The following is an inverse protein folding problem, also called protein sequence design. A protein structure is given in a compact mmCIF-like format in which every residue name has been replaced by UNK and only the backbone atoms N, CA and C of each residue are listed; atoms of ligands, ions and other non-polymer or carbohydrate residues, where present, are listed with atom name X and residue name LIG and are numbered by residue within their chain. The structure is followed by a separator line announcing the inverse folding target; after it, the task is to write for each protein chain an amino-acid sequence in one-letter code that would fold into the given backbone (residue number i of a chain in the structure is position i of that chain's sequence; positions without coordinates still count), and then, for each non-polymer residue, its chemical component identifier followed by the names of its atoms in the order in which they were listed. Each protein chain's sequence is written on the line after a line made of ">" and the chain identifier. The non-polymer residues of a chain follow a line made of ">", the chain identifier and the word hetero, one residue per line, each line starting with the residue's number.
data_IF_445556190271
#
_entry.id   IF_445556190271
#
_cell.length_a   1.000
_cell.length_b   1.000
_cell.length_c   1.000
_cell.angle_alpha   90.00
_cell.angle_beta   90.00
_cell.angle_gamma   90.00
#
_symmetry.space_group_name_H-M   'P 1'
#
loop_
_entity.id
_entity.type
_entity.pdbx_description
1 polymer ?
#
# COMPACT_ATOMS: atom_id res chain seq x y z
N UNK A 1 2.77 -69.03 33.38
CA UNK A 1 1.26 -68.62 33.61
C UNK A 1 1.61 -67.12 33.47
N UNK A 2 0.38 -66.31 33.04
CA UNK A 2 -0.93 -67.05 32.64
C UNK A 2 -1.27 -65.14 31.79
N UNK A 3 -1.70 -65.53 30.78
CA UNK A 3 -2.75 -64.69 29.44
C UNK A 3 -2.25 -62.99 29.60
N UNK A 4 -2.02 -62.52 28.20
CA UNK A 4 -3.62 -62.74 26.83
C UNK A 4 -3.97 -61.14 27.39
N UNK A 5 -4.38 -60.39 26.84
CA UNK A 5 -5.15 -59.64 26.38
C UNK A 5 -4.18 -58.32 25.73
N UNK A 6 -3.65 -58.09 24.20
CA UNK A 6 -4.19 -58.02 23.23
C UNK A 6 -5.40 -56.38 22.94
N UNK A 7 -4.56 -55.45 21.68
CA UNK A 7 -5.00 -55.01 21.00
C UNK A 7 -6.26 -54.10 21.13
N UNK A 8 -5.95 -52.97 21.10
CA UNK A 8 -6.63 -52.07 20.26
C UNK A 8 -6.60 -50.74 20.46
N UNK A 9 -5.65 -50.04 20.53
CA UNK A 9 -5.12 -48.46 20.58
C UNK A 9 -3.88 -48.12 19.94
N UNK A 10 -3.38 -48.78 19.10
CA UNK A 10 -2.19 -48.74 18.24
C UNK A 10 -2.35 -48.29 16.60
N UNK A 11 -3.02 -48.51 15.84
CA UNK A 11 -2.96 -48.41 14.47
C UNK A 11 -3.78 -47.38 14.04
N UNK A 12 -4.22 -46.17 14.58
CA UNK A 12 -4.57 -44.66 14.43
C UNK A 12 -3.52 -43.67 14.41
N UNK A 13 -2.35 -43.85 15.20
CA UNK A 13 -1.41 -42.62 15.02
C UNK A 13 -0.18 -42.93 14.24
N UNK A 14 -0.11 -43.88 13.76
CA UNK A 14 1.29 -44.46 12.76
C UNK A 14 1.50 -43.59 11.50
N UNK A 15 0.22 -43.33 10.96
CA UNK A 15 0.23 -43.32 9.57
C UNK A 15 0.31 -41.42 9.09
N UNK A 16 0.81 -40.51 10.28
CA UNK A 16 0.41 -39.23 9.83
C UNK A 16 2.11 -38.76 10.07
N UNK A 17 3.18 -39.24 10.08
CA UNK A 17 4.40 -39.18 10.92
C UNK A 17 5.68 -39.10 9.25
N UNK A 18 5.56 -39.41 8.03
CA UNK A 18 5.59 -40.02 6.89
C UNK A 18 6.56 -38.64 6.23
N UNK A 19 6.08 -37.37 5.94
CA UNK A 19 6.13 -36.59 5.27
C UNK A 19 6.64 -35.91 5.16
N UNK A 20 7.47 -35.17 6.81
CA UNK A 20 8.02 -34.14 6.94
C UNK A 20 9.48 -34.55 7.23
N UNK A 21 10.00 -35.18 6.53
CA UNK A 21 11.61 -35.21 6.45
C UNK A 21 12.12 -34.88 5.19
N UNK A 22 13.22 -33.71 4.95
CA UNK A 22 14.24 -33.14 4.31
C UNK A 22 13.89 -31.71 4.40
N UNK A 23 14.21 -30.55 4.88
CA UNK A 23 15.91 -30.01 5.38
C UNK A 23 15.92 -29.57 6.48
N UNK A 24 17.22 -29.92 7.09
CA UNK A 24 18.01 -29.48 8.29
C UNK A 24 18.79 -28.59 7.64
N UNK A 25 19.27 -27.37 8.08
CA UNK A 25 19.78 -27.11 9.84
C UNK A 25 20.41 -25.60 9.19
N UNK A 26 20.62 -24.76 10.42
CA UNK A 26 21.63 -24.29 11.58
C UNK A 26 21.40 -23.12 11.47
N UNK A 27 21.83 -23.25 13.14
CA UNK A 27 22.03 -22.69 14.38
C UNK A 27 21.38 -21.03 14.45
N UNK A 28 20.65 -20.99 15.86
CA UNK A 28 20.34 -20.51 17.07
C UNK A 28 21.38 -19.36 17.31
N UNK A 29 20.98 -18.15 17.55
CA UNK A 29 21.47 -17.21 18.83
C UNK A 29 20.16 -16.32 19.24
N UNK A 30 19.93 -15.72 20.07
CA UNK A 30 18.87 -15.38 20.74
C UNK A 30 18.24 -14.11 21.28
N UNK A 31 17.39 -13.72 21.51
CA UNK A 31 16.72 -12.57 21.76
C UNK A 31 16.67 -11.17 20.91
N UNK A 32 15.25 -11.49 20.55
CA UNK A 32 14.28 -10.16 20.33
C UNK A 32 13.22 -10.61 20.08
N UNK A 33 12.18 -10.20 21.10
CA UNK A 33 10.78 -10.50 20.69
C UNK A 33 9.94 -9.78 19.63
N UNK A 34 8.91 -10.33 19.25
CA UNK A 34 7.35 -9.60 18.55
C UNK A 34 7.62 -8.54 17.74
N UNK A 35 7.80 -8.88 16.18
CA UNK A 35 6.48 -7.55 15.25
C UNK A 35 6.23 -8.54 14.27
N UNK A 36 7.46 -9.17 13.36
CA UNK A 36 7.04 -9.80 11.95
C UNK A 36 6.65 -11.25 12.03
N UNK A 37 5.73 -11.25 12.00
CA UNK A 37 4.46 -12.07 11.89
C UNK A 37 3.21 -12.14 10.98
N UNK A 38 2.85 -11.45 9.77
CA UNK A 38 1.67 -11.44 9.06
C UNK A 38 2.11 -10.84 7.89
N UNK A 39 3.22 -10.79 7.22
CA UNK A 39 3.04 -10.99 5.50
C UNK A 39 3.94 -11.96 4.83
N UNK A 40 3.88 -13.40 5.54
CA UNK A 40 3.96 -14.05 4.38
C UNK A 40 2.71 -15.53 4.93
N UNK A 41 1.66 -15.36 4.33
CA UNK A 41 1.16 -16.62 3.34
C UNK A 41 -0.08 -16.14 2.49
N UNK A 42 0.35 -15.66 0.85
CA UNK A 42 -0.81 -16.23 -0.37
C UNK A 42 -0.61 -17.46 -0.40
N UNK A 43 -1.04 -18.33 -1.17
CA UNK A 43 -1.31 -19.43 -1.90
C UNK A 43 -1.70 -20.78 -1.18
N UNK A 44 -3.10 -20.93 -1.24
CA UNK A 44 -3.81 -22.26 -1.28
C UNK A 44 -5.22 -21.70 -1.48
N UNK A 45 -5.60 -21.66 -3.10
CA UNK A 45 -6.58 -21.72 -3.90
C UNK A 45 -7.23 -23.49 -3.87
N UNK A 46 -8.57 -23.77 -2.77
CA UNK A 46 -8.91 -24.57 -2.86
C UNK A 46 -10.41 -24.40 -3.04
N UNK A 47 -11.75 -24.85 -3.56
CA UNK A 47 -12.68 -24.54 -3.84
C UNK A 47 -13.43 -25.48 -2.55
N UNK A 48 -13.98 -24.98 -1.60
CA UNK A 48 -15.00 -25.98 -0.66
C UNK A 48 -15.98 -24.74 -0.78
N UNK A 49 -17.28 -24.90 -1.15
CA UNK A 49 -18.35 -24.42 -0.48
C UNK A 49 -18.62 -25.60 0.74
N UNK A 50 -19.29 -24.91 1.65
CA UNK A 50 -20.19 -25.19 2.45
C UNK A 50 -20.97 -24.46 3.61
N UNK A 51 -22.06 -24.55 3.57
CA UNK A 51 -23.32 -23.39 4.35
C UNK A 51 -23.21 -24.48 5.35
N UNK A 52 -23.33 -23.51 6.66
CA UNK A 52 -24.07 -23.40 7.77
C UNK A 52 -23.64 -22.57 8.49
N UNK A 53 -25.13 -22.39 9.20
CA UNK A 53 -26.01 -21.25 9.64
C UNK A 53 -25.49 -20.95 11.17
N UNK A 54 -25.45 -19.76 11.56
CA UNK A 54 -25.43 -18.91 12.82
C UNK A 54 -26.64 -17.71 12.71
N UNK A 55 -27.69 -18.08 12.84
CA UNK A 55 -28.94 -17.66 13.13
C UNK A 55 -29.10 -16.54 14.47
N UNK A 56 -28.75 -15.34 14.38
CA UNK A 56 -29.12 -14.48 15.57
C UNK A 56 -30.36 -13.69 14.76
N UNK A 57 -31.37 -13.94 15.26
CA UNK A 57 -32.73 -12.80 15.13
C UNK A 57 -32.60 -11.86 15.69
N UNK A 58 -32.26 -11.12 15.42
CA UNK A 58 -32.70 -9.63 15.76
C UNK A 58 -33.06 -8.75 14.27
N UNK A 59 -34.29 -8.16 14.67
CA UNK A 59 -35.30 -7.10 13.87
C UNK A 59 -34.38 -6.12 13.50
N UNK A 60 -34.99 -5.60 12.16
CA UNK A 60 -35.14 -3.96 11.87
C UNK A 60 -33.10 -3.81 11.14
N UNK A 61 -33.26 -4.24 9.60
CA UNK A 61 -32.94 -3.38 8.71
C UNK A 61 -32.80 -4.49 7.79
N UNK A 62 -33.72 -3.75 6.61
CA UNK A 62 -33.96 -3.99 5.14
C UNK A 62 -32.38 -4.35 5.07
N UNK A 63 -32.05 -5.09 4.85
CA UNK A 63 -30.70 -5.46 4.32
C UNK A 63 -31.34 -5.44 3.06
N UNK A 64 -30.87 -4.71 1.90
CA UNK A 64 -30.77 -5.31 0.32
C UNK A 64 -29.96 -6.02 0.22
N UNK A 65 -30.56 -7.80 -0.16
CA UNK A 65 -30.04 -8.96 -0.26
C UNK A 65 -29.33 -8.48 -1.84
N UNK A 66 -27.78 -7.98 -1.90
CA UNK A 66 -26.93 -8.02 -2.52
C UNK A 66 -27.30 -9.48 -3.36
N UNK A 67 -27.64 -9.21 -4.72
CA UNK A 67 -27.59 -10.18 -5.52
C UNK A 67 -26.50 -10.68 -5.88
N UNK A 68 -26.20 -12.11 -5.78
CA UNK A 68 -24.75 -13.08 -5.93
C UNK A 68 -25.13 -12.75 -7.61
N UNK A 69 -24.71 -12.17 -8.43
CA UNK A 69 -24.52 -12.03 -9.36
C UNK A 69 -23.52 -13.15 -9.86
N UNK A 70 -23.87 -14.36 -10.33
CA UNK A 70 -23.22 -15.50 -11.19
C UNK A 70 -22.85 -15.13 -12.73
N UNK A 71 -22.12 -13.98 -12.75
CA UNK A 71 -21.49 -13.79 -13.81
C UNK A 71 -20.86 -15.18 -14.66
N UNK A 72 -21.47 -15.69 -15.82
CA UNK A 72 -20.32 -16.35 -16.62
C UNK A 72 -19.68 -15.65 -17.33
N UNK A 73 -18.01 -15.12 -17.07
CA UNK A 73 -17.22 -14.15 -17.28
C UNK A 73 -16.65 -14.44 -18.83
N UNK A 74 -17.02 -15.53 -19.17
CA UNK A 74 -16.64 -16.34 -20.81
C UNK A 74 -17.61 -15.42 -21.69
N UNK A 75 -18.63 -15.52 -21.16
CA UNK A 75 -19.89 -14.42 -22.24
C UNK A 75 -19.50 -13.27 -22.22
N UNK A 76 -19.26 -12.54 -21.19
CA UNK A 76 -19.01 -10.67 -21.10
C UNK A 76 -17.64 -10.94 -21.94
N UNK A 77 -16.35 -11.70 -22.06
CA UNK A 77 -15.34 -11.49 -22.93
C UNK A 77 -14.98 -11.67 -24.14
N UNK A 78 -16.62 -12.01 -24.48
CA UNK A 78 -17.00 -11.82 -26.52
C UNK A 78 -17.01 -10.45 -26.69
N UNK A 79 -18.06 -9.65 -26.14
CA UNK A 79 -18.27 -8.11 -26.20
C UNK A 79 -17.47 -7.49 -25.71
N UNK A 80 -17.00 -7.33 -24.79
CA UNK A 80 -16.09 -6.18 -24.03
C UNK A 80 -14.55 -6.63 -23.71
N UNK A 81 -13.44 -5.90 -24.22
CA UNK A 81 -12.08 -6.26 -23.20
C UNK A 81 -11.85 -5.76 -22.27
N UNK A 82 -12.47 -6.93 -21.24
CA UNK A 82 -12.52 -6.73 -19.69
C UNK A 82 -11.09 -6.64 -19.26
N UNK A 83 -10.13 -7.13 -20.11
CA UNK A 83 -8.87 -7.08 -19.79
C UNK A 83 -7.96 -5.51 -19.53
N UNK A 84 -8.45 -5.29 -20.84
CA UNK A 84 -7.75 -3.54 -21.03
C UNK A 84 -9.22 -2.68 -20.07
N UNK A 85 -10.36 -2.88 -19.91
CA UNK A 85 -10.77 -2.03 -18.87
C UNK A 85 -10.22 -2.39 -17.40
N UNK A 86 -9.78 -3.24 -16.99
CA UNK A 86 -9.33 -3.25 -15.64
C UNK A 86 -7.88 -2.74 -15.60
N UNK A 87 -7.42 -2.82 -16.20
CA UNK A 87 -5.81 -2.45 -16.88
C UNK A 87 -6.00 -0.65 -16.44
N UNK A 88 -6.87 -0.02 -16.98
CA UNK A 88 -7.22 1.21 -17.38
C UNK A 88 -7.43 1.73 -16.07
N UNK A 89 -8.23 0.86 -14.66
CA UNK A 89 -8.80 1.07 -13.53
C UNK A 89 -7.30 1.13 -12.81
N UNK A 90 -6.36 -0.19 -12.68
CA UNK A 90 -5.58 -0.77 -12.40
C UNK A 90 -4.51 0.79 -12.27
N UNK A 91 -4.22 1.26 -13.79
CA UNK A 91 -3.10 2.37 -14.37
C UNK A 91 -4.03 3.51 -13.47
N UNK A 92 -5.43 3.86 -13.18
CA UNK A 92 -5.56 4.49 -12.42
C UNK A 92 -5.48 4.91 -11.27
N UNK A 93 -5.61 3.65 -10.52
CA UNK A 93 -5.36 3.44 -9.48
C UNK A 93 -3.50 3.23 -8.78
N UNK A 94 -2.88 3.33 -9.62
CA UNK A 94 -1.63 3.40 -9.62
C UNK A 94 -0.90 5.24 -9.57
N UNK A 95 -1.54 5.60 -10.89
CA UNK A 95 -1.09 6.86 -10.50
C UNK A 95 -1.73 7.92 -9.41
N UNK A 96 -2.92 7.61 -8.90
CA UNK A 96 -3.54 7.79 -7.88
C UNK A 96 -2.55 7.54 -6.33
N UNK A 97 -1.77 6.83 -5.97
CA UNK A 97 -1.11 6.44 -5.43
C UNK A 97 0.32 7.29 -5.37
N UNK A 98 0.84 7.38 -6.32
CA UNK A 98 2.15 8.01 -6.62
C UNK A 98 1.52 9.91 -6.54
N UNK A 99 0.50 10.29 -6.95
CA UNK A 99 -0.10 11.47 -6.34
C UNK A 99 0.23 11.16 -4.86
N UNK A 100 -0.79 10.98 -4.19
CA UNK A 100 -0.57 10.75 -2.75
C UNK A 100 1.03 10.66 -2.20
N UNK A 101 1.64 10.30 -2.86
CA UNK A 101 3.03 10.03 -2.24
C UNK A 101 4.27 10.82 -2.88
N UNK A 102 3.63 12.10 -3.61
CA UNK A 102 4.49 12.95 -4.04
C UNK A 102 4.20 14.18 -3.94
N UNK A 103 2.89 14.21 -3.93
CA UNK A 103 2.17 15.75 -3.14
C UNK A 103 1.73 15.61 -1.90
N UNK A 104 1.47 14.80 -1.03
CA UNK A 104 1.17 14.60 0.14
C UNK A 104 2.38 14.09 1.61
N UNK A 105 3.63 14.57 1.58
CA UNK A 105 4.18 14.24 2.56
C UNK A 105 4.14 14.93 3.67
N UNK A 106 3.71 13.97 4.87
CA UNK A 106 3.84 14.73 6.10
C UNK A 106 5.07 14.93 6.60
N UNK A 107 6.34 14.35 6.28
CA UNK A 107 7.74 15.05 6.76
C UNK A 107 8.54 14.88 5.13
N UNK A 108 9.49 15.61 4.93
CA UNK A 108 10.17 15.34 4.27
C UNK A 108 11.14 14.36 4.04
N UNK A 109 11.25 13.15 2.80
CA UNK A 109 11.56 12.36 2.56
C UNK A 109 13.17 11.85 3.42
N UNK A 110 13.06 10.59 4.25
CA UNK A 110 14.36 10.04 4.66
C UNK A 110 15.24 9.61 3.56
N UNK A 111 15.92 10.54 3.08
CA UNK A 111 17.22 9.88 2.06
C UNK A 111 17.23 11.64 1.64
N UNK A 112 16.09 12.83 1.89
CA UNK A 112 15.98 13.43 0.69
C UNK A 112 17.08 14.67 1.15
N UNK A 113 17.72 14.46 2.61
CA UNK A 113 18.93 15.66 2.59
C UNK A 113 20.40 15.25 2.13
N UNK A 114 20.72 13.75 2.57
CA UNK A 114 21.82 12.70 2.04
C UNK A 114 21.78 12.76 0.39
N UNK A 115 21.07 12.70 -0.63
CA UNK A 115 20.90 12.79 -1.88
C UNK A 115 21.41 14.41 -1.94
N UNK A 116 21.30 15.59 -1.39
CA UNK A 116 22.16 16.66 -1.86
C UNK A 116 23.14 16.38 -2.02
N UNK A 117 23.30 16.91 -4.07
CA UNK A 117 24.76 17.24 -4.16
C UNK A 117 25.55 18.70 -4.09
N UNK A 118 26.69 18.17 -3.44
CA UNK A 118 27.67 19.38 -3.01
C UNK A 118 28.76 19.18 -3.60
N UNK A 119 29.53 20.57 -4.49
CA UNK A 119 30.72 20.47 -4.22
C UNK A 119 31.51 20.40 -3.99
N UNK A 120 32.92 19.62 -3.96
CA UNK A 120 33.91 19.50 -3.23
C UNK A 120 35.27 19.09 -4.22
N UNK A 121 36.36 20.10 -4.26
CA UNK A 121 37.12 19.75 -4.69
C UNK A 121 36.78 19.64 -6.86
N UNK A 122 36.22 20.86 -6.80
CA UNK A 122 35.26 20.86 -8.68
C UNK A 122 34.85 19.76 -8.91
N UNK A 123 34.76 18.46 -8.04
CA UNK A 123 33.44 17.37 -8.32
C UNK A 123 32.45 17.41 -7.28
N UNK A 124 31.29 17.00 -7.85
CA UNK A 124 30.25 16.40 -7.10
C UNK A 124 29.75 15.09 -6.08
N UNK A 125 29.66 15.14 -4.97
CA UNK A 125 29.27 14.51 -4.28
C UNK A 125 28.46 14.28 -3.50
N UNK A 126 27.65 13.07 -3.21
CA UNK A 126 26.22 13.58 -2.33
C UNK A 126 26.69 13.89 -0.75
N UNK A 127 25.71 14.35 0.12
CA UNK A 127 26.18 14.79 1.30
C UNK A 127 26.94 13.33 2.25
N UNK A 128 26.38 12.84 2.27
CA UNK A 128 26.04 11.58 2.80
C UNK A 128 27.39 11.17 2.46
N UNK A 129 28.37 11.00 1.57
CA UNK A 129 29.37 10.67 1.60
C UNK A 129 30.35 11.77 2.33
N UNK A 130 30.26 12.57 2.40
CA UNK A 130 31.22 13.52 2.88
C UNK A 130 31.22 13.92 4.43
N UNK A 131 29.81 14.03 4.77
CA UNK A 131 29.57 14.50 6.25
C UNK A 131 28.64 13.17 7.37
N UNK A 132 29.14 12.56 8.37
CA UNK A 132 28.04 11.95 9.51
C UNK A 132 27.20 12.81 9.66
N UNK A 133 25.75 11.91 8.89
CA UNK A 133 24.08 12.41 9.43
C UNK A 133 23.75 11.78 10.70
N UNK A 134 23.44 12.67 11.69
CA UNK A 134 23.11 12.01 13.05
C UNK A 134 21.57 12.64 13.16
N UNK A 135 20.66 11.64 12.84
CA UNK A 135 18.98 12.50 12.84
C UNK A 135 18.04 12.19 14.48
N UNK A 136 17.56 13.35 14.78
CA UNK A 136 16.41 13.54 16.30
C UNK A 136 15.61 13.69 15.54
N UNK A 137 14.11 13.65 16.57
CA UNK A 137 12.90 13.41 15.97
C UNK A 137 12.56 15.45 15.48
N UNK A 138 13.45 15.83 16.18
CA UNK A 138 13.05 17.61 15.93
C UNK A 138 14.28 18.74 14.98
N UNK A 139 15.23 17.27 15.23
CA UNK A 139 16.68 18.08 14.22
C UNK A 139 17.43 17.24 13.59
N UNK A 140 17.90 17.58 12.45
CA UNK A 140 19.15 16.79 12.47
C UNK A 140 20.57 17.43 12.40
N UNK A 141 21.88 16.52 13.07
CA UNK A 141 22.67 16.87 13.15
C UNK A 141 23.79 16.84 11.97
N UNK A 142 24.42 17.47 11.39
CA UNK A 142 25.52 16.38 10.34
C UNK A 142 27.01 17.05 11.45
N UNK A 143 27.51 16.24 11.17
CA UNK A 143 29.04 16.09 11.62
C UNK A 143 30.03 16.19 10.89
N UNK A 144 30.49 17.70 10.20
CA UNK A 144 31.52 17.52 8.86
C UNK A 144 32.91 17.95 9.61
N UNK A 145 33.29 17.52 10.84
CA UNK A 145 34.79 17.01 10.85
C UNK A 145 35.86 16.62 10.12
N UNK A 146 35.39 15.91 8.86
CA UNK A 146 36.36 15.35 7.96
C UNK A 146 36.68 16.44 7.00
N UNK A 147 36.17 17.41 6.75
CA UNK A 147 36.26 18.56 5.64
C UNK A 147 35.34 19.83 6.00
N UNK A 148 36.20 20.33 7.09
CA UNK A 148 35.03 21.30 7.68
C UNK A 148 35.56 22.83 6.15
N UNK A 149 35.91 22.54 5.25
CA UNK A 149 36.12 23.44 4.43
C UNK A 149 34.77 23.09 3.29
N UNK A 150 33.92 22.48 3.17
CA UNK A 150 32.45 22.55 2.65
C UNK A 150 31.61 22.47 3.53
N UNK A 151 31.65 23.06 4.50
CA UNK A 151 30.43 23.64 5.16
C UNK A 151 29.58 25.12 4.68
N UNK A 152 30.07 25.64 4.17
CA UNK A 152 30.14 27.01 3.22
C UNK A 152 29.27 26.77 1.65
N UNK A 153 29.41 25.66 1.14
CA UNK A 153 28.58 24.71 -0.04
C UNK A 153 27.29 23.87 0.55
N UNK A 154 27.51 23.34 2.03
CA UNK A 154 26.56 22.52 2.14
C UNK A 154 25.31 23.58 2.91
N UNK A 155 25.24 24.89 3.28
CA UNK A 155 24.98 25.31 4.01
C UNK A 155 24.39 26.46 3.51
N UNK A 156 25.04 27.27 1.80
CA UNK A 156 24.19 27.28 0.65
C UNK A 156 23.11 26.31 -0.38
N UNK A 157 23.41 24.79 -0.42
CA UNK A 157 22.76 24.06 -1.15
C UNK A 157 21.44 24.06 0.00
N UNK A 158 21.51 23.60 1.43
CA UNK A 158 20.53 23.37 2.00
C UNK A 158 19.68 24.52 1.87
N UNK A 159 20.03 25.73 2.17
CA UNK A 159 19.12 27.35 1.55
C UNK A 159 18.55 27.23 0.34
N UNK A 160 19.17 26.67 -0.46
CA UNK A 160 18.61 26.82 -1.68
C UNK A 160 17.76 25.91 -2.04
N UNK A 161 18.00 24.31 -1.09
CA UNK A 161 17.02 23.46 -1.32
C UNK A 161 15.28 23.61 -1.22
N UNK A 162 14.16 22.91 -2.19
CA UNK A 162 12.84 23.41 -1.46
C UNK A 162 12.75 22.86 -0.38
N UNK A 163 13.12 22.48 0.50
CA UNK A 163 12.78 22.01 2.09
C UNK A 163 12.44 23.49 2.72
N UNK A 164 12.95 24.90 2.69
CA UNK A 164 12.88 25.67 3.31
C UNK A 164 13.48 25.69 5.07
N UNK A 165 14.52 25.22 5.12
CA UNK A 165 15.10 24.50 6.15
C UNK A 165 16.39 25.62 6.68
N UNK A 166 16.53 26.22 8.12
CA UNK A 166 17.62 26.98 8.42
C UNK A 166 18.68 26.35 9.01
N UNK A 167 19.59 25.96 8.74
CA UNK A 167 20.95 25.60 8.86
C UNK A 167 21.10 26.51 9.98
N UNK A 168 21.89 26.05 11.48
CA UNK A 168 22.82 26.41 12.26
C UNK A 168 23.95 25.93 12.46
N UNK A 169 24.98 26.51 12.05
CA UNK A 169 27.09 26.06 12.02
C UNK A 169 27.10 26.39 13.76
N UNK A 170 27.63 24.98 14.26
CA UNK A 170 28.30 25.59 15.56
C UNK A 170 29.81 25.08 15.32
N UNK A 171 30.90 25.76 15.17
CA UNK A 171 32.09 24.73 14.99
C UNK A 171 32.04 23.88 13.64
N UNK A 172 32.31 22.40 13.57
CA UNK A 172 32.40 21.52 12.35
C UNK A 172 30.98 21.15 12.39
N UNK A 173 29.93 21.09 13.52
CA UNK A 173 28.80 20.76 13.65
C UNK A 173 27.73 21.72 13.07
N UNK A 174 26.49 20.96 11.95
CA UNK A 174 25.61 21.86 11.08
C UNK A 174 24.05 21.26 12.23
N UNK A 175 23.60 22.20 12.83
CA UNK A 175 22.02 21.82 12.99
C UNK A 175 21.03 22.16 12.13
N UNK A 176 19.91 21.52 11.87
CA UNK A 176 19.15 21.96 10.84
C UNK A 176 18.13 21.20 11.46
N UNK A 177 16.83 22.94 11.95
CA UNK A 177 16.04 22.25 13.32
C UNK A 177 14.93 22.12 12.11
N UNK A 178 14.01 21.03 12.28
CA UNK A 178 12.83 20.45 11.68
C UNK A 178 11.31 21.08 12.30
N UNK A 179 11.07 21.89 11.15
CA UNK A 179 9.79 22.27 11.93
C UNK A 179 8.71 21.26 12.26
N UNK A 180 8.05 21.51 13.90
CA UNK A 180 6.92 20.57 13.83
C UNK A 180 5.64 21.13 13.03
N UNK A 181 5.39 19.89 12.35
CA UNK A 181 3.92 20.01 11.52
C UNK A 181 3.05 20.35 12.39
N UNK A 182 2.45 21.62 12.37
CA UNK A 182 0.80 22.20 13.21
C UNK A 182 -0.33 21.39 12.57
N UNK A 183 -1.06 21.32 13.54
CA UNK A 183 -2.52 20.59 13.33
C UNK A 183 -3.25 20.97 11.97
N UNK A 184 -3.34 22.63 11.76
CA UNK A 184 -3.84 22.97 10.27
C UNK A 184 -3.03 22.64 9.08
N UNK A 185 -1.33 22.17 9.02
CA UNK A 185 -0.93 21.83 8.11
C UNK A 185 -1.73 20.38 7.73
N UNK A 186 -1.78 19.37 8.79
CA UNK A 186 -2.37 18.34 8.92
C UNK A 186 -3.74 18.15 7.94
N UNK A 187 -4.39 19.12 8.68
CA UNK A 187 -5.80 19.53 8.03
C UNK A 187 -5.75 19.56 6.57
N UNK A 188 -4.91 20.55 6.18
CA UNK A 188 -5.18 21.21 4.65
C UNK A 188 -4.71 20.04 3.98
N UNK A 189 -3.73 19.26 4.16
CA UNK A 189 -3.07 17.85 3.26
C UNK A 189 -3.92 17.05 3.50
N UNK A 190 -4.94 16.40 4.36
CA UNK A 190 -6.26 15.85 4.92
C UNK A 190 -6.97 15.98 3.71
N UNK A 191 -7.53 17.35 3.71
CA UNK A 191 -8.38 18.26 2.29
C UNK A 191 -7.82 17.93 1.39
N UNK A 192 -6.46 18.46 0.62
CA UNK A 192 -6.10 18.04 -0.26
C UNK A 192 -6.06 16.34 -1.00
N UNK A 193 -5.77 15.14 0.07
CA UNK A 193 -5.84 14.09 -0.20
C UNK A 193 -7.11 13.78 -0.84
N UNK A 194 -8.11 14.26 -0.25
CA UNK A 194 -10.07 14.38 -0.46
C UNK A 194 -10.09 14.69 -1.66
N UNK A 195 -9.39 15.80 -2.47
CA UNK A 195 -9.49 16.71 -3.62
C UNK A 195 -8.79 15.33 -4.36
N UNK A 196 -7.40 14.76 -4.33
CA UNK A 196 -7.10 13.98 -5.14
C UNK A 196 -8.16 12.31 -5.40
N UNK A 197 -8.51 12.47 -4.67
CA UNK A 197 -9.60 10.76 -4.24
C UNK A 197 -10.56 11.85 -5.54
N UNK A 198 -11.52 12.49 -5.36
CA UNK A 198 -12.57 12.92 -6.48
C UNK A 198 -12.29 12.64 -7.68
N UNK A 199 -10.61 13.21 -8.01
CA UNK A 199 -10.26 13.70 -9.38
C UNK A 199 -10.12 11.71 -9.72
N UNK A 200 -9.48 11.10 -8.85
CA UNK A 200 -9.45 9.70 -9.36
C UNK A 200 -10.72 9.05 -9.37
N UNK A 201 -11.79 9.33 -9.06
CA UNK A 201 -12.92 8.88 -8.59
C UNK A 201 -13.88 9.39 -9.71
N UNK A 202 -13.58 10.41 -10.50
CA UNK A 202 -14.11 11.16 -11.80
C UNK A 202 -13.63 10.10 -13.05
N UNK A 203 -11.82 10.03 -13.29
CA UNK A 203 -11.40 9.12 -13.67
C UNK A 203 -11.75 7.68 -13.76
N UNK A 204 -12.29 7.34 -12.80
CA UNK A 204 -13.05 5.72 -12.75
C UNK A 204 -14.36 5.75 -13.54
N UNK A 205 -14.92 6.69 -13.04
CA UNK A 205 -16.39 6.88 -13.69
C UNK A 205 -16.12 7.64 -15.07
N UNK A 206 -15.49 8.00 -15.79
CA UNK A 206 -15.45 8.36 -17.56
C UNK A 206 -14.77 7.14 -18.11
N UNK A 207 -14.26 5.98 -17.27
CA UNK A 207 -13.81 4.91 -17.88
C UNK A 207 -14.84 4.21 -18.11
N UNK A 208 -15.90 4.04 -17.16
CA UNK A 208 -17.04 3.32 -17.00
C UNK A 208 -17.70 3.75 -18.03
N UNK A 209 -18.48 4.87 -18.04
CA UNK A 209 -19.16 5.90 -19.11
C UNK A 209 -18.48 5.40 -20.97
N UNK A 210 -17.00 5.30 -20.90
CA UNK A 210 -15.97 5.07 -21.84
C UNK A 210 -17.11 2.98 -22.20
N UNK A 211 -17.24 2.39 -21.94
CA UNK A 211 -17.31 1.14 -21.59
C UNK A 211 -18.60 0.83 -21.62
N UNK A 212 -19.39 1.18 -21.23
CA UNK A 212 -21.00 1.14 -21.47
C UNK A 212 -21.51 2.10 -22.61
N UNK A 213 -20.69 3.08 -23.35
CA UNK A 213 -21.20 3.68 -24.42
C UNK A 213 -20.63 2.39 -25.69
N UNK A 214 -19.48 1.83 -25.33
CA UNK A 214 -19.15 1.00 -26.34
C UNK A 214 -20.21 -0.14 -26.31
N UNK A 215 -20.64 -0.37 -25.17
CA UNK A 215 -21.63 -1.74 -24.87
C UNK A 215 -23.12 -1.04 -25.98
N UNK A 216 -23.67 0.38 -25.83
CA UNK A 216 -24.67 0.64 -25.99
C UNK A 216 -24.87 0.52 -27.61
N UNK A 217 -23.24 0.69 -28.35
CA UNK A 217 -23.26 0.83 -29.58
C UNK A 217 -23.34 -0.94 -30.13
N UNK A 218 -22.85 -1.75 -29.38
CA UNK A 218 -22.83 -2.95 -29.77
C UNK A 218 -24.25 -3.64 -29.93
N UNK A 219 -24.55 -4.00 -31.66
CA UNK A 219 -25.98 -4.10 -32.12
C UNK A 219 -26.36 -5.76 -31.94
N UNK A 220 -24.80 -6.17 -32.28
CA UNK A 220 -24.68 -7.96 -32.63
C UNK A 220 -24.91 -8.90 -31.00
N UNK A 221 -25.38 -8.02 -29.78
CA UNK A 221 -25.71 -9.01 -28.81
C UNK A 221 -27.14 -8.74 -28.26
N UNK A 222 -27.69 -10.20 -27.74
CA UNK A 222 -28.73 -10.22 -26.84
C UNK A 222 -28.82 -8.82 -26.11
N UNK A 223 -30.07 -8.52 -25.84
CA UNK A 223 -29.92 -7.34 -24.63
C UNK A 223 -29.87 -7.82 -23.64
N UNK A 224 -30.28 -9.26 -23.42
CA UNK A 224 -29.80 -9.95 -21.95
C UNK A 224 -28.47 -10.00 -21.62
N UNK A 225 -27.55 -10.36 -22.63
CA UNK A 225 -26.24 -10.40 -22.60
C UNK A 225 -25.84 -8.74 -22.16
N UNK A 226 -26.29 -7.94 -22.97
CA UNK A 226 -25.70 -6.28 -22.31
C UNK A 226 -25.99 -5.93 -21.34
N UNK A 227 -27.35 -6.35 -20.69
CA UNK A 227 -27.78 -5.98 -18.93
C UNK A 227 -26.94 -6.83 -18.01
N UNK A 228 -26.37 -7.72 -18.43
CA UNK A 228 -24.99 -8.86 -17.41
C UNK A 228 -24.10 -7.90 -17.66
N UNK A 229 -23.51 -7.39 -18.97
CA UNK A 229 -22.12 -6.81 -19.10
C UNK A 229 -22.28 -5.42 -18.30
N UNK A 230 -23.14 -4.74 -18.42
CA UNK A 230 -23.10 -3.48 -17.49
C UNK A 230 -22.74 -3.43 -15.90
N UNK A 231 -24.30 -4.80 -15.32
CA UNK A 231 -23.71 -4.93 -14.02
C UNK A 231 -22.65 -5.17 -13.85
N UNK A 232 -21.78 -6.31 -14.63
CA UNK A 232 -20.37 -6.25 -14.15
C UNK A 232 -19.60 -5.06 -14.32
N UNK A 233 -19.82 -4.63 -15.26
CA UNK A 233 -18.70 -2.84 -14.88
C UNK A 233 -19.13 -2.18 -13.83
N UNK A 234 -20.65 -1.91 -13.44
CA UNK A 234 -20.80 -1.26 -12.31
C UNK A 234 -20.25 -1.78 -11.50
N UNK A 235 -19.89 -3.35 -11.11
CA UNK A 235 -19.62 -4.27 -9.98
C UNK A 235 -18.04 -4.04 -9.93
N UNK A 236 -17.28 -3.91 -10.91
CA UNK A 236 -15.94 -3.75 -10.83
C UNK A 236 -16.05 -2.10 -10.78
N UNK A 237 -16.49 -1.17 -10.70
CA UNK A 237 -15.99 -0.34 -10.90
C UNK A 237 -16.28 -0.07 -9.17
N UNK A 238 -17.67 -0.55 -8.80
CA UNK A 238 -17.89 -0.32 -7.24
C UNK A 238 -16.76 -0.65 -5.93
N UNK A 239 -15.97 -1.92 -6.52
CA UNK A 239 -15.04 -2.64 -6.16
C UNK A 239 -13.59 -1.55 -6.14
N UNK A 240 -13.65 -0.92 -7.34
CA UNK A 240 -12.11 -0.40 -7.84
C UNK A 240 -12.23 0.90 -6.78
N UNK A 241 -13.81 1.78 -6.48
CA UNK A 241 -13.86 3.01 -6.19
C UNK A 241 -14.08 2.60 -4.10
N UNK A 242 -14.16 1.57 -4.00
CA UNK A 242 -13.76 0.68 -2.21
C UNK A 242 -12.23 0.74 -2.32
N UNK A 243 -11.45 0.20 -3.20
CA UNK A 243 -9.82 0.58 -3.32
C UNK A 243 -9.74 1.53 -3.02
N UNK A 244 -9.90 2.91 -3.82
CA UNK A 244 -9.43 4.17 -3.50
C UNK A 244 -9.93 4.57 -2.03
N UNK A 245 -11.56 4.39 -1.61
CA UNK A 245 -11.73 4.80 -0.48
C UNK A 245 -10.78 4.49 0.81
N UNK A 246 -9.96 2.65 0.34
CA UNK A 246 -9.39 2.46 1.66
C UNK A 246 -8.01 2.98 1.47
N UNK A 247 -7.42 3.29 0.35
CA UNK A 247 -6.19 3.98 0.18
C UNK A 247 -6.24 5.95 1.14
N UNK A 248 -7.54 6.39 0.51
CA UNK A 248 -7.79 7.11 1.14
C UNK A 248 -7.92 7.19 2.99
N UNK A 249 -8.39 6.55 3.36
CA UNK A 249 -8.62 6.55 5.10
C UNK A 249 -7.59 5.99 5.30
N UNK A 250 -6.59 4.93 4.91
CA UNK A 250 -5.36 4.69 5.36
C UNK A 250 -4.53 6.05 5.31
N UNK A 251 -4.55 6.58 4.45
CA UNK A 251 -3.37 8.02 4.28
C UNK A 251 -4.01 9.06 5.11
N UNK A 252 -5.40 9.23 5.20
CA UNK A 252 -6.05 10.27 6.28
C UNK A 252 -5.05 9.81 7.75
N UNK A 253 -5.79 8.40 8.31
CA UNK A 253 -5.34 8.20 9.55
C UNK A 253 -3.62 8.66 9.74
N UNK A 254 -2.55 8.06 8.50
CA UNK A 254 -1.46 8.45 8.54
C UNK A 254 -1.23 10.49 8.83
N UNK A 255 -1.89 11.09 8.37
CA UNK A 255 -1.74 12.15 8.32
C UNK A 255 -2.16 12.89 9.84
N UNK A 256 -3.03 12.50 10.37
CA UNK A 256 -3.89 12.73 11.23
C UNK A 256 -2.65 12.19 12.45
N UNK A 257 -2.22 11.43 12.29
CA UNK A 257 -1.27 10.37 13.27
C UNK A 257 -2.24 9.66 14.19
N UNK A 258 -3.14 9.02 13.54
CA UNK A 258 -4.19 7.82 14.24
C UNK A 258 -3.95 6.44 14.17
#
# INVERSE_FOLDING_TARGET
>A
MINLNFSRIWIIEFNALYYLRNYRNVLISSKLTNIHNNFLFNLNNANKFSTANVLLKNKDRYKDKKKVIHINLDEIRNIIKVDHMISRFDGTIEKYKDQMIKNLPLRTRIGAIEELTITFEDEEHNLEELVEINRKPNMIILNVSAFPQIIPNILETLSKSQMNLNPQQEGTIIYIPIPKITKEHREVLTKMAKQYFNKCKDIISDIRNEYVKELKNYENAPKDLIFKAEDYINATQKEYVKKAEQLLKSKQKELLGE
#
